data_IF_908352882455
#
_entry.id   IF_908352882455
#
_cell.length_a   1.000
_cell.length_b   1.000
_cell.length_c   1.000
_cell.angle_alpha   90.00
_cell.angle_beta   90.00
_cell.angle_gamma   90.00
#
_symmetry.space_group_name_H-M   'P 1'
#
loop_
_entity.id
_entity.type
_entity.pdbx_description
1 polymer ?
#
# COMPACT_ATOMS: atom_id res chain seq x y z
N UNK A 1 -7.39 -36.28 -18.10
CA UNK A 1 -7.16 -36.61 -19.45
C UNK A 1 -7.01 -34.94 -18.91
N UNK A 2 -5.60 -34.18 -19.02
CA UNK A 2 -5.21 -33.08 -19.07
C UNK A 2 -5.02 -32.19 -20.23
N UNK A 3 -6.07 -31.52 -20.95
CA UNK A 3 -5.47 -30.67 -22.02
C UNK A 3 -4.90 -29.32 -21.99
N UNK A 4 -3.64 -29.66 -21.99
CA UNK A 4 -2.57 -28.71 -21.96
C UNK A 4 -2.88 -27.76 -23.43
N UNK A 5 -3.13 -26.75 -23.40
CA UNK A 5 -3.35 -25.38 -24.36
C UNK A 5 -2.43 -25.17 -24.85
N UNK A 6 -2.15 -25.65 -25.72
CA UNK A 6 -0.21 -25.05 -26.53
C UNK A 6 -0.14 -23.52 -26.34
N UNK A 7 0.35 -23.56 -25.74
CA UNK A 7 1.39 -21.99 -25.95
C UNK A 7 1.79 -20.94 -27.15
N UNK A 8 1.67 -21.88 -28.16
CA UNK A 8 1.86 -21.36 -29.70
C UNK A 8 1.34 -20.35 -30.49
N UNK A 9 0.17 -20.31 -29.56
CA UNK A 9 -1.51 -19.06 -29.92
C UNK A 9 -1.32 -18.38 -29.00
N UNK A 10 -0.68 -17.93 -27.99
CA UNK A 10 -0.51 -16.38 -27.22
C UNK A 10 0.20 -15.10 -28.00
N UNK A 11 1.00 -15.88 -29.23
CA UNK A 11 1.83 -14.81 -29.78
C UNK A 11 1.46 -14.62 -30.97
N UNK A 12 0.29 -14.48 -31.09
CA UNK A 12 -0.46 -14.02 -32.40
C UNK A 12 -1.78 -13.29 -31.51
N UNK A 13 -2.10 -12.68 -30.54
CA UNK A 13 -2.85 -11.63 -30.15
C UNK A 13 -2.15 -10.42 -30.35
N UNK A 14 -3.42 -9.80 -31.43
CA UNK A 14 -2.74 -8.32 -32.25
C UNK A 14 -2.77 -7.27 -30.82
N UNK A 15 -2.25 -7.04 -31.21
CA UNK A 15 -1.65 -5.74 -30.64
C UNK A 15 -2.72 -4.28 -30.21
N UNK A 16 -4.41 -4.93 -29.98
CA UNK A 16 -5.26 -4.12 -30.12
C UNK A 16 -5.09 -3.87 -28.49
N UNK A 17 -5.41 -2.73 -28.11
CA UNK A 17 -5.13 -2.45 -27.01
C UNK A 17 -6.49 -2.26 -26.10
N UNK A 18 -7.23 -3.29 -26.08
CA UNK A 18 -8.56 -3.46 -25.44
C UNK A 18 -8.23 -3.44 -24.11
N UNK A 19 -8.51 -1.87 -23.98
CA UNK A 19 -9.13 -1.70 -22.29
C UNK A 19 -10.55 -2.61 -22.36
N UNK A 20 -10.75 -3.12 -20.77
CA UNK A 20 -11.68 -3.87 -20.45
C UNK A 20 -12.56 -2.75 -19.51
N UNK A 21 -13.91 -2.39 -20.52
CA UNK A 21 -14.28 -1.16 -20.02
C UNK A 21 -15.49 -1.17 -18.73
N UNK A 22 -15.20 -2.71 -18.02
CA UNK A 22 -16.26 -2.99 -17.08
C UNK A 22 -14.79 -3.24 -15.77
N UNK A 23 -13.80 -2.81 -16.14
CA UNK A 23 -12.48 -2.46 -15.16
C UNK A 23 -12.49 -0.81 -15.21
N UNK A 24 -12.12 -0.41 -16.36
CA UNK A 24 -11.73 1.05 -16.63
C UNK A 24 -12.92 2.04 -16.14
N UNK A 25 -14.60 1.70 -16.19
CA UNK A 25 -15.31 3.02 -15.93
C UNK A 25 -15.38 2.69 -14.52
N UNK A 26 -15.31 1.49 -13.17
CA UNK A 26 -15.21 1.84 -11.95
C UNK A 26 -13.93 2.51 -11.59
N UNK A 27 -12.75 2.18 -12.01
CA UNK A 27 -11.26 2.72 -11.52
C UNK A 27 -12.03 4.77 -11.66
N UNK A 28 -12.29 4.98 -13.20
CA UNK A 28 -12.42 6.25 -13.27
C UNK A 28 -13.54 6.79 -12.23
N UNK A 29 -14.66 6.37 -11.77
CA UNK A 29 -15.49 6.77 -11.02
C UNK A 29 -14.95 6.58 -9.63
N UNK A 30 -14.57 5.74 -9.10
CA UNK A 30 -13.64 6.04 -8.08
C UNK A 30 -12.19 6.95 -7.64
N UNK A 31 -11.83 7.47 -8.56
CA UNK A 31 -10.88 8.27 -9.00
C UNK A 31 -11.88 9.48 -9.10
N UNK A 32 -12.75 9.65 -9.31
CA UNK A 32 -13.21 11.51 -9.36
C UNK A 32 -14.17 11.10 -8.08
N UNK A 33 -14.88 10.00 -7.77
CA UNK A 33 -15.26 10.04 -5.92
C UNK A 33 -14.08 10.59 -4.91
N UNK A 34 -13.05 10.05 -5.16
CA UNK A 34 -12.20 10.14 -4.34
C UNK A 34 -11.40 11.33 -4.40
N UNK A 35 -11.25 11.86 -5.56
CA UNK A 35 -10.60 13.53 -6.07
C UNK A 35 -12.10 14.49 -5.23
N UNK A 36 -13.36 14.45 -5.33
CA UNK A 36 -14.09 15.08 -4.81
C UNK A 36 -14.15 15.00 -3.66
N UNK A 37 -14.27 14.25 -2.66
CA UNK A 37 -13.62 13.66 -1.12
C UNK A 37 -12.96 13.85 -0.62
N UNK A 38 -11.31 14.04 -0.98
CA UNK A 38 -10.58 14.86 -0.70
C UNK A 38 -10.54 15.83 -0.97
N UNK A 39 -10.99 16.77 -1.47
CA UNK A 39 -11.59 18.35 -1.44
C UNK A 39 -12.51 18.67 -0.74
N UNK A 40 -13.80 17.77 -0.06
CA UNK A 40 -14.25 18.31 0.51
C UNK A 40 -13.63 18.18 1.87
N UNK A 41 -13.34 17.19 2.20
CA UNK A 41 -12.64 16.97 3.73
C UNK A 41 -11.13 17.34 3.75
N UNK A 42 -10.53 18.42 2.59
CA UNK A 42 -9.43 18.86 2.67
C UNK A 42 -9.79 20.60 3.42
N UNK A 43 -10.66 20.82 2.53
CA UNK A 43 -11.04 22.23 2.63
C UNK A 43 -11.23 23.16 4.27
N UNK A 44 -11.39 22.71 4.89
CA UNK A 44 -11.32 23.05 6.60
C UNK A 44 -9.94 23.24 7.12
N UNK A 45 -9.19 22.16 6.59
CA UNK A 45 -8.08 21.94 7.35
C UNK A 45 -7.21 22.79 6.71
N UNK A 46 -6.99 22.66 5.19
CA UNK A 46 -6.11 23.58 4.25
C UNK A 46 -6.15 24.63 4.50
N UNK A 47 -7.48 25.37 4.91
CA UNK A 47 -7.48 26.75 5.32
C UNK A 47 -6.86 27.16 6.27
N UNK A 48 -7.35 26.61 7.11
CA UNK A 48 -6.88 27.02 8.91
C UNK A 48 -5.26 26.27 8.69
N UNK A 49 -4.40 25.34 7.88
CA UNK A 49 -3.11 25.64 8.25
C UNK A 49 -2.22 26.71 6.85
N UNK A 50 -2.98 26.33 5.73
CA UNK A 50 -2.23 27.31 4.87
C UNK A 50 -2.47 28.45 3.97
N UNK A 51 -4.08 28.74 4.93
CA UNK A 51 -4.87 29.88 3.96
C UNK A 51 -5.08 29.71 2.66
N UNK A 52 -4.90 28.61 1.95
CA UNK A 52 -5.21 27.93 1.07
C UNK A 52 -6.19 26.35 0.93
N UNK A 53 -7.73 27.05 0.79
CA UNK A 53 -8.63 25.65 0.80
C UNK A 53 -7.95 24.62 -0.01
N UNK A 54 -7.67 24.90 -1.46
CA UNK A 54 -7.28 24.08 -2.18
C UNK A 54 -6.05 23.92 -2.16
N UNK A 55 -5.11 24.03 -1.59
CA UNK A 55 -3.83 23.31 -1.09
C UNK A 55 -3.49 21.80 -1.75
N UNK A 56 -3.98 21.25 -0.81
CA UNK A 56 -4.42 19.41 -0.84
C UNK A 56 -4.83 19.28 -2.29
N UNK A 57 -6.14 19.81 -2.71
CA UNK A 57 -6.34 19.69 -4.47
C UNK A 57 -5.67 19.64 -5.12
N UNK A 58 -4.67 20.84 -5.08
CA UNK A 58 -4.00 21.09 -6.44
C UNK A 58 -2.66 20.07 -6.19
N UNK A 59 -2.39 19.37 -5.31
CA UNK A 59 -1.17 18.95 -4.90
C UNK A 59 -1.88 16.81 -5.59
N UNK A 60 -3.35 16.22 -4.81
CA UNK A 60 -3.80 15.78 -4.88
C UNK A 60 -3.85 15.04 -6.87
N UNK A 61 -4.38 16.70 -7.69
CA UNK A 61 -4.46 16.41 -8.74
C UNK A 61 -3.39 16.13 -9.55
N UNK A 62 -2.31 17.12 -9.26
CA UNK A 62 -0.75 17.09 -9.87
C UNK A 62 0.00 15.69 -9.62
N UNK A 63 -0.28 14.73 -8.48
CA UNK A 63 -0.10 13.40 -8.20
C UNK A 63 -0.86 12.26 -8.91
N UNK A 64 -2.63 13.15 -9.36
CA UNK A 64 -2.85 11.68 -9.98
C UNK A 64 -2.69 11.84 -11.68
N UNK A 65 -2.14 13.28 -11.97
CA UNK A 65 -1.27 13.07 -13.35
C UNK A 65 -0.30 12.17 -13.51
N UNK A 66 1.08 12.37 -12.79
CA UNK A 66 1.96 11.63 -12.80
C UNK A 66 1.87 10.28 -12.67
N UNK A 67 0.68 9.84 -11.43
CA UNK A 67 0.57 8.03 -11.10
C UNK A 67 -0.17 7.60 -13.08
N UNK A 68 -1.44 8.89 -13.51
CA UNK A 68 -1.56 8.32 -14.68
C UNK A 68 -0.70 8.03 -16.04
N UNK A 69 0.50 8.96 -15.80
CA UNK A 69 1.35 8.90 -16.37
C UNK A 69 2.61 7.45 -16.40
N UNK A 70 2.59 7.63 -14.86
CA UNK A 70 3.16 6.35 -14.52
C UNK A 70 2.18 5.08 -14.70
N UNK A 71 1.30 4.59 -14.71
CA UNK A 71 0.31 3.39 -15.12
C UNK A 71 0.45 3.53 -16.65
N UNK A 72 0.68 4.50 -17.45
CA UNK A 72 0.66 4.47 -19.06
C UNK A 72 1.63 3.83 -19.13
N UNK A 73 2.96 4.38 -19.20
CA UNK A 73 4.11 3.38 -18.96
C UNK A 73 4.16 1.85 -18.48
N UNK A 74 3.88 1.66 -17.52
CA UNK A 74 3.51 0.80 -17.22
C UNK A 74 3.01 -0.45 -17.74
N UNK A 75 1.72 0.11 -18.85
CA UNK A 75 0.92 -0.57 -20.11
C UNK A 75 2.26 -0.79 -20.90
N UNK A 76 2.96 0.41 -21.77
CA UNK A 76 3.52 0.17 -22.50
C UNK A 76 4.84 -0.54 -22.58
N UNK A 77 5.12 -0.82 -20.93
CA UNK A 77 6.78 -2.11 -20.74
C UNK A 77 5.87 -3.43 -20.61
N UNK A 78 6.57 -4.08 -21.54
CA UNK A 78 5.76 -5.76 -21.70
C UNK A 78 6.33 -6.42 -20.07
N UNK A 79 5.85 -7.49 -20.22
CA UNK A 79 6.02 -8.78 -18.51
C UNK A 79 7.55 -9.06 -19.16
N UNK A 80 7.71 -9.46 -19.94
CA UNK A 80 8.99 -9.66 -20.27
C UNK A 80 10.23 -8.76 -19.73
N UNK A 81 9.73 -7.61 -20.36
CA UNK A 81 10.84 -6.34 -19.41
C UNK A 81 11.04 -6.35 -17.81
N UNK A 82 9.68 -6.45 -17.88
CA UNK A 82 9.85 -6.33 -15.58
C UNK A 82 10.61 -7.80 -15.35
N UNK A 83 10.40 -9.13 -16.18
CA UNK A 83 10.86 -9.92 -15.79
C UNK A 83 12.58 -9.91 -15.38
N UNK A 84 13.03 -9.53 -17.05
CA UNK A 84 14.57 -9.42 -17.31
C UNK A 84 14.73 -8.37 -16.15
N UNK A 85 14.74 -7.67 -15.90
CA UNK A 85 15.24 -6.56 -15.27
C UNK A 85 14.97 -7.00 -13.53
N UNK A 86 14.05 -7.73 -13.09
CA UNK A 86 13.31 -8.12 -11.86
C UNK A 86 14.47 -7.76 -10.58
N UNK A 87 15.99 -8.82 -10.87
CA UNK A 87 17.49 -8.16 -9.60
C UNK A 87 17.50 -6.70 -9.58
N UNK A 88 17.51 -5.76 -10.65
CA UNK A 88 17.63 -4.86 -10.69
C UNK A 88 16.96 -3.71 -9.55
N UNK A 89 15.50 -4.48 -10.27
CA UNK A 89 14.52 -3.15 -9.22
C UNK A 89 14.30 -3.50 -7.86
N UNK A 90 14.86 -5.15 -7.29
CA UNK A 90 15.24 -5.41 -5.65
C UNK A 90 16.43 -4.49 -5.40
N UNK A 91 17.58 -4.26 -6.44
CA UNK A 91 19.06 -3.68 -6.14
C UNK A 91 18.52 -2.13 -5.51
N UNK A 92 17.68 -1.85 -6.75
CA UNK A 92 16.98 -0.33 -6.66
C UNK A 92 16.56 0.06 -5.34
N UNK A 93 15.63 -1.01 -4.95
CA UNK A 93 14.64 -1.08 -3.83
C UNK A 93 15.62 -0.75 -2.95
N UNK A 94 16.61 -1.56 -2.39
CA UNK A 94 17.69 -1.72 -1.07
C UNK A 94 17.80 -0.54 -1.17
N UNK A 95 18.48 0.05 -2.49
CA UNK A 95 19.77 1.17 -2.33
C UNK A 95 18.60 2.89 -2.11
N UNK A 96 17.23 2.43 -1.92
CA UNK A 96 16.21 3.65 -1.79
C UNK A 96 15.96 3.34 -0.68
N UNK A 97 15.93 2.57 0.02
CA UNK A 97 15.43 2.22 1.54
C UNK A 97 16.96 2.48 2.69
N UNK A 98 18.12 2.35 1.88
CA UNK A 98 18.76 2.56 2.45
C UNK A 98 19.13 4.17 2.33
N UNK A 99 19.32 5.26 1.63
CA UNK A 99 19.68 6.29 1.18
C UNK A 99 18.51 7.06 2.51
N UNK A 100 16.84 6.76 2.14
CA UNK A 100 16.22 7.21 2.93
C UNK A 100 16.64 6.84 4.46
N UNK A 101 17.61 6.30 4.89
CA UNK A 101 18.01 6.05 6.34
C UNK A 101 19.12 6.91 6.61
N UNK A 102 19.74 7.43 5.64
CA UNK A 102 20.59 8.26 5.72
C UNK A 102 20.19 10.34 5.75
N UNK A 103 20.32 10.28 7.51
CA UNK A 103 20.47 11.90 7.54
C UNK A 103 20.90 12.69 6.47
N UNK A 104 19.60 13.81 6.00
CA UNK A 104 19.68 14.30 4.98
C UNK A 104 19.02 14.41 3.97
N UNK A 105 19.16 13.18 3.44
CA UNK A 105 18.60 12.34 1.92
C UNK A 105 17.07 12.00 2.53
N UNK A 106 16.73 11.23 3.05
CA UNK A 106 15.24 11.07 3.56
C UNK A 106 14.50 12.25 4.11
N UNK A 107 13.46 12.49 4.29
CA UNK A 107 12.55 13.13 4.76
C UNK A 107 12.31 12.95 6.68
N UNK A 108 11.85 13.63 7.56
CA UNK A 108 10.98 13.03 8.69
C UNK A 108 9.77 13.94 8.06
N UNK A 109 8.27 13.07 8.31
CA UNK A 109 7.66 13.38 8.41
C UNK A 109 6.82 12.58 9.48
N UNK A 110 6.10 13.41 10.27
CA UNK A 110 5.15 12.32 11.56
C UNK A 110 5.77 11.26 12.31
N UNK A 111 7.28 11.69 12.50
CA UNK A 111 8.22 10.62 13.67
C UNK A 111 8.99 9.90 12.56
N UNK A 112 8.39 9.80 11.65
CA UNK A 112 9.01 8.92 10.74
C UNK A 112 10.25 9.01 9.37
N UNK A 113 11.28 8.19 9.03
CA UNK A 113 11.85 8.72 7.72
C UNK A 113 11.54 8.00 6.75
N UNK A 114 10.53 8.58 5.83
CA UNK A 114 9.96 7.22 4.66
C UNK A 114 10.42 8.04 3.43
N UNK A 115 10.80 9.33 3.41
CA UNK A 115 9.77 10.01 2.16
C UNK A 115 11.49 10.60 1.54
N UNK A 116 11.59 10.59 0.31
CA UNK A 116 12.47 11.20 -0.28
C UNK A 116 11.64 12.53 -1.06
N UNK A 117 12.67 13.49 -0.74
CA UNK A 117 12.08 15.46 -1.48
C UNK A 117 12.10 15.18 -3.12
N UNK A 118 11.50 15.70 -3.63
CA UNK A 118 11.58 15.50 -5.41
C UNK A 118 11.01 16.94 -5.75
N UNK A 119 11.91 17.74 -5.77
CA UNK A 119 11.49 19.13 -6.08
C UNK A 119 9.91 19.45 -5.90
N UNK A 120 9.23 19.99 -4.54
CA UNK A 120 8.26 20.21 -3.85
C UNK A 120 7.33 18.52 -3.88
N UNK A 121 7.27 18.07 -4.58
CA UNK A 121 6.75 16.38 -4.33
C UNK A 121 7.63 15.45 -3.63
N UNK A 122 6.52 14.28 -2.54
CA UNK A 122 7.42 13.80 -1.55
C UNK A 122 7.24 12.59 -2.26
N UNK A 123 7.92 11.31 -2.50
CA UNK A 123 7.99 9.65 -2.80
C UNK A 123 7.82 8.78 -1.72
N UNK A 124 7.22 7.99 -1.05
CA UNK A 124 7.48 7.14 -0.27
C UNK A 124 8.08 5.77 -0.87
N UNK A 125 9.36 5.81 -0.20
CA UNK A 125 10.14 4.50 -1.17
C UNK A 125 9.54 3.19 -0.74
N UNK A 126 8.90 2.57 0.10
CA UNK A 126 8.27 1.80 0.33
C UNK A 126 6.76 1.00 -0.50
N UNK A 127 6.27 2.35 -1.05
CA UNK A 127 5.21 2.22 -2.63
C UNK A 127 6.49 1.49 -3.77
N UNK A 128 7.55 2.10 -3.93
CA UNK A 128 8.23 1.63 -5.13
C UNK A 128 8.48 -0.13 -4.37
N UNK A 129 8.43 -0.47 -3.75
CA UNK A 129 9.31 -1.64 -3.04
C UNK A 129 8.22 -2.55 -2.68
N UNK A 130 7.07 -2.50 -2.79
CA UNK A 130 5.76 -3.23 -3.20
C UNK A 130 6.36 -3.99 -4.47
N UNK A 131 5.69 -3.05 -5.49
CA UNK A 131 6.05 -3.12 -6.46
C UNK A 131 7.01 -4.13 -7.33
N UNK A 132 8.25 -3.35 -6.48
CA UNK A 132 9.45 -4.13 -7.33
C UNK A 132 9.26 -5.73 -6.52
N UNK A 133 8.93 -5.60 -5.47
CA UNK A 133 8.74 -7.15 -5.10
C UNK A 133 7.90 -8.04 -5.33
N UNK A 134 7.02 -7.60 -6.02
CA UNK A 134 5.68 -8.30 -6.70
C UNK A 134 6.28 -8.73 -8.28
N UNK A 135 7.04 -7.84 -8.79
CA UNK A 135 7.53 -8.43 -10.29
C UNK A 135 8.54 -9.25 -9.73
N UNK A 136 9.62 -8.87 -8.51
CA UNK A 136 10.32 -10.33 -8.63
C UNK A 136 10.25 -11.47 -7.76
N UNK A 137 9.13 -11.74 -7.38
CA UNK A 137 8.78 -12.42 -6.76
C UNK A 137 7.65 -13.18 -8.02
N UNK A 138 6.70 -12.83 -8.54
CA UNK A 138 6.22 -13.42 -9.52
C UNK A 138 6.91 -13.87 -10.88
N UNK A 139 8.26 -13.27 -11.18
CA UNK A 139 9.22 -13.56 -12.18
C UNK A 139 10.41 -15.09 -11.69
N UNK A 140 10.22 -15.46 -10.18
CA UNK A 140 10.85 -16.11 -9.49
C UNK A 140 10.09 -17.55 -9.09
N UNK A 141 8.56 -17.32 -9.27
CA UNK A 141 8.26 -17.86 -8.56
C UNK A 141 7.46 -19.06 -10.19
N UNK A 142 7.42 -18.38 -11.43
CA UNK A 142 7.29 -18.74 -12.81
C UNK A 142 9.20 -19.33 -13.35
N UNK A 143 9.64 -18.91 -12.90
CA UNK A 143 11.12 -19.77 -13.32
C UNK A 143 11.72 -20.74 -12.04
N UNK A 144 11.48 -20.65 -11.15
CA UNK A 144 10.76 -22.05 -10.25
C UNK A 144 9.66 -22.96 -10.03
N UNK A 145 8.88 -22.79 -11.05
CA UNK A 145 7.41 -23.44 -10.81
C UNK A 145 8.04 -24.66 -10.64
N UNK A 146 8.24 -25.88 -11.45
CA UNK A 146 8.18 -27.24 -11.15
C UNK A 146 9.52 -27.88 -9.99
N UNK A 147 10.11 -26.88 -9.10
CA UNK A 147 11.06 -26.91 -8.14
C UNK A 147 11.09 -26.40 -7.07
N UNK A 148 10.50 -25.16 -7.15
CA UNK A 148 10.06 -24.58 -6.05
C UNK A 148 9.58 -25.39 -4.44
N UNK A 149 8.20 -26.23 -4.52
CA UNK A 149 8.23 -27.42 -3.62
C UNK A 149 9.05 -28.16 -3.14
N UNK A 150 10.02 -28.82 -3.89
CA UNK A 150 11.06 -29.53 -3.63
C UNK A 150 12.47 -29.13 -2.65
N UNK A 151 12.45 -27.54 -3.30
CA UNK A 151 13.78 -26.92 -2.86
C UNK A 151 13.44 -26.16 -1.88
N UNK A 152 14.68 -26.24 -0.44
CA UNK A 152 14.33 -25.23 0.64
C UNK A 152 15.74 -24.68 0.15
N UNK A 153 16.78 -24.65 -0.51
CA UNK A 153 17.60 -23.94 -0.93
C UNK A 153 16.99 -22.35 -2.11
N UNK A 154 16.53 -22.87 -2.73
CA UNK A 154 15.22 -22.07 -3.39
C UNK A 154 14.70 -20.86 -2.59
N UNK A 155 13.42 -21.76 -2.34
CA UNK A 155 12.70 -21.19 -1.33
C UNK A 155 13.81 -20.03 -0.04
N UNK A 156 14.45 -20.52 -0.04
CA UNK A 156 15.51 -19.68 1.08
C UNK A 156 16.24 -18.18 0.40
N UNK A 157 16.09 -18.23 -0.81
CA UNK A 157 16.67 -17.18 -1.60
C UNK A 157 15.74 -16.23 -1.41
N UNK A 158 14.47 -16.32 -2.00
CA UNK A 158 13.02 -15.55 -1.76
C UNK A 158 12.95 -15.28 0.02
N UNK A 159 13.09 -15.99 0.95
CA UNK A 159 12.70 -15.94 1.99
C UNK A 159 13.88 -14.56 2.02
N UNK A 160 15.06 -14.85 1.92
CA UNK A 160 16.45 -13.81 1.94
C UNK A 160 16.19 -12.25 1.75
N UNK A 161 15.51 -12.03 0.46
CA UNK A 161 15.12 -10.81 0.07
C UNK A 161 14.01 -10.50 0.94
N UNK A 162 13.03 -10.76 0.74
CA UNK A 162 12.08 -10.58 2.05
C UNK A 162 12.63 -9.59 3.57
N UNK A 163 13.24 -10.95 3.75
CA UNK A 163 13.89 -10.58 5.20
C UNK A 163 14.46 -9.25 4.91
N UNK A 164 15.45 -8.98 3.75
CA UNK A 164 16.60 -7.47 4.14
C UNK A 164 15.33 -6.90 3.79
N UNK A 165 14.84 -6.55 2.67
CA UNK A 165 13.67 -5.93 2.39
C UNK A 165 12.92 -5.19 4.11
N UNK A 166 12.36 -6.03 4.89
CA UNK A 166 11.47 -6.04 5.71
C UNK A 166 12.36 -5.30 6.93
N UNK A 167 13.54 -5.75 7.35
CA UNK A 167 14.60 -5.62 8.06
C UNK A 167 14.85 -3.30 7.71
N UNK A 168 15.00 -3.57 6.30
CA UNK A 168 15.30 -1.91 5.98
C UNK A 168 13.79 -1.06 6.27
N UNK A 169 12.50 -1.82 6.44
CA UNK A 169 11.64 -1.06 6.34
C UNK A 169 11.30 -0.88 8.05
N UNK A 170 11.47 -1.87 8.69
CA UNK A 170 11.35 -1.54 9.99
C UNK A 170 12.45 -0.69 10.60
N UNK A 171 13.41 -0.42 10.24
CA UNK A 171 14.54 0.15 10.48
C UNK A 171 13.87 1.80 10.31
N UNK A 172 13.08 2.62 9.45
CA UNK A 172 11.93 3.08 8.67
C UNK A 172 10.98 3.48 9.79
N UNK A 173 10.96 2.88 10.79
CA UNK A 173 9.46 2.50 11.43
C UNK A 173 8.17 2.48 10.23
N UNK A 174 8.24 1.28 9.20
CA UNK A 174 7.48 1.00 9.08
C UNK A 174 6.30 -0.31 8.70
N UNK A 175 5.77 -0.02 9.97
CA UNK A 175 5.82 -1.31 9.86
C UNK A 175 3.78 -2.09 9.50
N UNK A 176 3.54 -1.33 9.00
CA UNK A 176 2.42 -0.98 7.74
C UNK A 176 2.95 -2.05 6.35
N UNK A 177 3.92 -1.04 6.33
CA UNK A 177 4.26 -1.43 4.79
C UNK A 177 5.32 -3.26 4.62
N UNK A 178 5.65 -3.43 5.98
CA UNK A 178 5.90 -4.90 6.05
C UNK A 178 5.18 -5.39 6.68
N UNK A 179 3.97 -5.45 7.33
CA UNK A 179 2.78 -6.18 6.91
C UNK A 179 2.29 -6.40 5.51
N UNK A 180 1.97 -5.52 4.48
CA UNK A 180 1.61 -5.95 3.58
C UNK A 180 2.79 -6.30 2.70
N UNK A 181 3.77 -6.17 2.84
CA UNK A 181 4.64 -6.94 2.07
C UNK A 181 4.56 -8.02 2.41
N UNK A 182 4.71 -8.92 3.62
CA UNK A 182 4.35 -9.50 4.09
C UNK A 182 3.06 -10.62 3.83
N UNK A 183 1.93 -10.28 3.73
CA UNK A 183 0.64 -10.60 2.99
C UNK A 183 0.94 -10.84 1.59
N UNK A 184 1.37 -9.87 1.38
CA UNK A 184 1.29 -9.80 -1.24
C UNK A 184 2.36 -11.49 -0.64
N UNK A 185 3.52 -11.53 -0.33
CA UNK A 185 4.26 -12.29 -0.12
C UNK A 185 3.79 -13.83 -0.19
N UNK A 186 2.85 -14.11 1.12
CA UNK A 186 1.98 -14.99 1.50
C UNK A 186 1.26 -15.90 0.66
N UNK A 187 0.42 -14.81 -0.68
CA UNK A 187 -0.46 -14.66 -1.33
C UNK A 187 -0.04 -15.23 -2.69
N UNK A 188 1.43 -14.59 -3.33
CA UNK A 188 2.68 -14.95 -4.14
C UNK A 188 2.96 -16.57 -4.15
N UNK A 189 3.34 -16.52 -2.74
CA UNK A 189 3.80 -18.23 -2.39
C UNK A 189 2.63 -19.20 -2.30
N UNK A 190 1.71 -19.02 -2.19
CA UNK A 190 -0.04 -19.98 -2.31
C UNK A 190 -0.01 -20.14 -3.59
N UNK A 191 -0.50 -18.89 -4.58
CA UNK A 191 -0.59 -18.90 -5.86
C UNK A 191 0.72 -19.36 -6.58
N UNK A 192 1.95 -19.60 -6.31
CA UNK A 192 3.22 -19.92 -6.95
C UNK A 192 3.14 -21.55 -6.72
N UNK A 193 1.90 -22.16 -5.83
CA UNK A 193 1.99 -23.54 -5.94
C UNK A 193 3.35 -24.12 -4.87
N UNK A 194 3.81 -23.44 -3.78
CA UNK A 194 4.37 -23.58 -2.67
C UNK A 194 4.25 -24.68 -1.92
N UNK A 195 5.65 -25.45 -1.39
CA UNK A 195 4.95 -26.37 -0.62
C UNK A 195 4.20 -26.07 0.47
N UNK A 196 2.95 -26.86 1.27
CA UNK A 196 2.22 -26.09 2.46
C UNK A 196 2.99 -25.96 3.83
N UNK A 197 4.33 -26.94 3.55
CA UNK A 197 5.15 -26.98 4.90
C UNK A 197 6.74 -25.27 4.57
N UNK A 198 6.36 -25.14 3.28
CA UNK A 198 6.87 -23.56 3.36
C UNK A 198 5.94 -22.56 3.77
N UNK A 199 5.41 -22.89 3.00
CA UNK A 199 4.16 -21.74 3.84
C UNK A 199 3.37 -21.60 4.97
N UNK A 200 3.34 -22.78 5.66
CA UNK A 200 3.53 -22.80 7.33
C UNK A 200 4.49 -22.27 7.94
N UNK A 201 5.73 -22.29 7.45
CA UNK A 201 6.72 -21.57 8.30
C UNK A 201 7.15 -20.19 7.79
N UNK A 202 6.24 -19.83 6.67
CA UNK A 202 6.03 -18.47 6.67
C UNK A 202 5.71 -17.79 7.48
N UNK A 203 3.59 -18.32 7.76
CA UNK A 203 2.86 -18.08 8.56
C UNK A 203 3.65 -18.15 9.91
N UNK A 204 4.38 -19.25 10.71
CA UNK A 204 4.62 -19.07 11.60
C UNK A 204 5.92 -18.22 12.25
N UNK A 205 6.53 -17.81 11.12
CA UNK A 205 7.71 -16.92 11.11
C UNK A 205 6.84 -15.30 11.33
N UNK A 206 6.29 -15.04 10.28
CA UNK A 206 5.14 -13.95 10.36
C UNK A 206 3.82 -13.35 11.87
N UNK A 207 3.83 -14.51 12.16
CA UNK A 207 3.22 -14.48 13.40
C UNK A 207 3.89 -14.71 14.48
N UNK A 208 4.90 -14.88 14.61
CA UNK A 208 5.93 -14.77 16.01
C UNK A 208 6.22 -13.32 15.61
N UNK A 209 7.09 -12.74 14.22
CA UNK A 209 7.73 -11.37 14.75
C UNK A 209 6.55 -10.21 14.60
N UNK A 210 4.93 -10.51 14.36
CA UNK A 210 3.62 -9.89 14.88
C UNK A 210 3.71 -9.80 16.22
N UNK A 211 4.08 -11.14 16.75
CA UNK A 211 3.68 -10.61 18.38
C UNK A 211 5.00 -10.57 18.97
N UNK A 212 5.92 -10.70 18.79
CA UNK A 212 7.56 -10.00 18.99
C UNK A 212 6.92 -8.49 18.95
N UNK A 213 6.98 -8.04 17.83
CA UNK A 213 6.89 -6.36 17.27
C UNK A 213 5.71 -6.02 18.50
N UNK A 214 4.78 -6.60 18.42
CA UNK A 214 3.98 -5.92 19.12
C UNK A 214 3.77 -6.23 20.54
N UNK A 215 4.49 -6.80 21.49
CA UNK A 215 4.69 -6.91 22.76
C UNK A 215 6.23 -5.59 23.19
N UNK A 216 6.73 -5.61 22.00
CA UNK A 216 7.50 -4.86 22.11
C UNK A 216 7.85 -3.30 22.29
N UNK A 217 7.11 -2.68 22.51
CA UNK A 217 6.55 -1.36 22.99
C UNK A 217 4.86 -1.42 23.64
N UNK A 218 4.72 -0.61 24.47
CA UNK A 218 3.50 -0.53 24.83
C UNK A 218 2.67 -0.05 24.18
N UNK A 219 3.15 1.27 23.24
CA UNK A 219 2.27 1.84 22.63
C UNK A 219 1.69 1.08 21.20
N UNK A 220 1.96 0.03 20.96
CA UNK A 220 1.69 -0.58 19.90
C UNK A 220 0.53 -1.79 20.54
N UNK A 221 1.14 -2.30 21.92
CA UNK A 221 -0.38 -2.69 22.60
C UNK A 221 -1.67 -1.92 22.86
N UNK A 222 -1.39 -0.65 23.24
CA UNK A 222 -2.78 0.82 23.40
C UNK A 222 -2.95 0.98 21.74
N UNK A 223 -2.43 0.52 20.57
CA UNK A 223 -3.18 0.66 19.44
C UNK A 223 -4.08 -0.46 18.87
N UNK A 224 -3.54 -2.15 19.58
CA UNK A 224 -4.44 -2.78 18.92
C UNK A 224 -5.44 -3.04 20.49
N UNK A 225 -5.83 -2.32 21.42
CA UNK A 225 -6.60 -2.58 22.16
C UNK A 225 -7.69 -1.66 21.81
N UNK A 226 -7.18 -0.30 21.58
CA UNK A 226 -7.88 0.77 21.06
C UNK A 226 -8.72 0.24 19.56
N UNK A 227 -7.93 -0.28 18.68
CA UNK A 227 -8.85 -0.67 17.54
C UNK A 227 -9.56 -1.73 18.02
N UNK A 228 -10.24 -3.05 19.26
CA UNK A 228 -10.90 -3.94 19.61
C UNK A 228 -11.80 -3.20 20.36
N UNK A 229 -11.62 -1.89 21.49
CA UNK A 229 -12.76 -1.08 21.81
C UNK A 229 -12.25 0.16 21.90
N UNK A 230 -11.84 0.62 20.99
CA UNK A 230 -12.22 2.28 20.74
C UNK A 230 -12.62 2.81 21.97
N UNK A 231 -13.79 2.50 22.55
CA UNK A 231 -14.53 3.73 23.42
C UNK A 231 -14.21 3.07 25.10
N UNK A 232 -13.18 2.08 25.17
CA UNK A 232 -12.23 2.47 26.15
C UNK A 232 -11.57 3.88 26.67
N UNK A 233 -11.16 3.94 25.39
CA UNK A 233 -9.95 5.31 25.71
C UNK A 233 -10.30 5.84 24.70
N UNK A 234 -11.61 6.48 23.70
CA UNK A 234 -12.12 7.24 22.99
C UNK A 234 -11.56 8.90 22.71
N UNK A 235 -10.75 9.30 24.02
CA UNK A 235 -10.06 10.57 24.09
C UNK A 235 -8.79 10.93 23.70
N UNK A 236 -7.79 9.21 23.85
CA UNK A 236 -6.55 9.31 23.35
C UNK A 236 -6.24 8.37 22.59
N UNK A 237 -5.61 6.71 22.52
CA UNK A 237 -5.16 6.16 21.69
C UNK A 237 -6.64 6.04 20.75
N UNK A 238 -8.12 5.42 21.25
CA UNK A 238 -9.38 5.42 20.35
C UNK A 238 -9.97 6.27 19.77
N UNK A 239 -9.40 8.03 20.11
CA UNK A 239 -10.06 9.44 19.57
C UNK A 239 -10.20 9.21 17.90
N UNK A 240 -9.20 8.59 17.44
CA UNK A 240 -9.63 8.85 16.07
C UNK A 240 -10.31 7.59 15.30
N UNK A 241 -10.47 6.41 15.91
CA UNK A 241 -11.17 5.34 15.41
C UNK A 241 -13.00 5.33 15.85
N UNK A 242 -12.75 6.60 17.23
CA UNK A 242 -14.21 6.55 17.75
C UNK A 242 -14.81 7.84 16.94
N UNK A 243 -14.00 8.68 16.71
CA UNK A 243 -14.96 9.49 15.85
C UNK A 243 -14.99 9.51 14.39
N UNK A 244 -14.46 8.72 13.45
CA UNK A 244 -14.51 7.69 12.69
C UNK A 244 -16.11 6.62 12.29
N UNK A 245 -16.30 6.03 13.40
CA UNK A 245 -17.11 5.68 13.93
C UNK A 245 -18.58 6.39 14.19
N UNK A 246 -18.27 7.40 14.57
CA UNK A 246 -19.25 8.77 15.18
C UNK A 246 -19.56 9.29 13.53
N UNK A 247 -18.49 9.37 12.58
CA UNK A 247 -19.04 9.64 11.40
C UNK A 247 -20.25 9.01 10.82
N UNK A 248 -19.44 7.56 10.54
CA UNK A 248 -20.34 6.11 9.89
C UNK A 248 -21.82 6.32 10.73
N UNK A 249 -22.13 6.47 12.05
CA UNK A 249 -23.13 6.21 12.56
C UNK A 249 -24.08 8.07 12.47
N UNK A 250 -23.56 8.85 12.03
CA UNK A 250 -24.27 9.77 11.56
C UNK A 250 -24.57 9.74 10.08
N UNK A 251 -23.91 9.75 9.17
CA UNK A 251 -24.07 9.29 7.74
C UNK A 251 -25.37 8.33 7.55
N UNK A 252 -25.37 7.38 8.61
CA UNK A 252 -26.64 6.36 7.93
C UNK A 252 -26.80 5.57 6.79
N UNK A 253 -27.59 5.60 6.36
CA UNK A 253 -27.72 5.25 4.85
C UNK A 253 -27.28 5.84 3.86
N UNK A 254 -27.91 7.13 3.60
CA UNK A 254 -27.98 8.59 3.05
C UNK A 254 -27.37 9.26 2.52
N UNK A 255 -26.27 9.58 4.12
CA UNK A 255 -25.53 10.67 4.58
C UNK A 255 -26.48 11.85 4.71
N UNK A 256 -25.22 12.70 5.20
CA UNK A 256 -26.14 14.02 6.01
C UNK A 256 -25.92 14.78 4.55
N UNK A 257 -25.42 14.67 3.66
CA UNK A 257 -25.60 15.33 2.38
C UNK A 257 -24.04 16.25 2.14
N UNK A 258 -23.58 16.19 1.30
CA UNK A 258 -22.24 16.06 0.48
C UNK A 258 -21.95 18.12 0.81
N UNK A 259 -20.92 17.82 1.35
CA UNK A 259 -20.17 19.12 2.13
C UNK A 259 -20.80 19.32 3.28
N UNK A 260 -21.57 18.41 3.81
CA UNK A 260 -22.30 18.80 5.49
C UNK A 260 -21.45 17.85 7.04
N UNK A 261 -20.62 17.00 6.51
CA UNK A 261 -19.86 16.44 7.53
C UNK A 261 -19.27 17.25 8.42
N UNK A 262 -19.46 16.97 9.60
CA UNK A 262 -19.07 17.84 10.87
C UNK A 262 -17.50 17.11 11.34
N UNK A 263 -17.16 15.63 10.98
CA UNK A 263 -16.06 15.22 11.29
C UNK A 263 -14.81 16.06 10.61
N UNK A 264 -14.97 16.22 9.67
CA UNK A 264 -14.15 17.31 8.51
C UNK A 264 -13.76 18.49 9.49
N UNK A 265 -14.65 19.07 10.24
CA UNK A 265 -14.42 20.22 10.86
C UNK A 265 -13.24 20.09 12.10
N UNK A 266 -11.78 19.63 11.71
CA UNK A 266 -10.88 18.83 12.43
C UNK A 266 -11.12 18.48 13.89
N UNK A 267 -12.41 17.84 13.98
CA UNK A 267 -12.46 16.73 15.25
C UNK A 267 -12.38 15.55 14.91
N UNK A 268 -11.81 15.21 13.36
CA UNK A 268 -11.43 13.87 13.10
C UNK A 268 -9.57 14.12 12.38
N UNK A 269 -8.78 13.83 13.18
CA UNK A 269 -7.54 13.67 12.64
C UNK A 269 -7.52 13.31 11.03
N UNK A 270 -6.42 13.52 10.39
CA UNK A 270 -6.24 13.02 9.20
C UNK A 270 -7.31 12.69 8.25
N UNK A 271 -8.69 13.57 8.38
CA UNK A 271 -9.94 13.08 7.86
C UNK A 271 -9.57 13.08 6.17
N UNK A 272 -8.74 13.74 5.76
CA UNK A 272 -8.06 13.94 4.01
C UNK A 272 -7.40 13.06 3.50
N UNK A 273 -6.84 12.47 4.78
CA UNK A 273 -6.34 10.85 4.19
C UNK A 273 -6.42 9.27 4.72
N UNK A 274 -6.39 8.64 5.61
CA UNK A 274 -6.22 8.11 6.46
C UNK A 274 -7.92 7.47 6.46
N UNK A 275 -8.72 9.02 6.88
CA UNK A 275 -9.97 9.09 7.14
C UNK A 275 -11.18 9.60 6.41
N UNK A 276 -10.41 9.42 5.06
CA UNK A 276 -11.45 9.76 3.93
C UNK A 276 -12.68 9.46 3.93
N UNK A 277 -12.56 7.97 4.01
CA UNK A 277 -13.54 6.87 3.99
C UNK A 277 -14.85 7.00 4.85
N UNK A 278 -14.27 7.23 5.87
CA UNK A 278 -15.64 8.32 7.43
C UNK A 278 -16.39 9.70 6.91
N UNK A 279 -15.66 10.50 6.15
CA UNK A 279 -16.00 12.04 5.73
C UNK A 279 -17.24 11.24 4.56
N UNK A 280 -16.46 10.35 3.79
CA UNK A 280 -17.76 9.88 2.60
C UNK A 280 -18.71 9.09 3.37
N UNK A 281 -18.56 8.82 4.07
CA UNK A 281 -20.02 7.76 4.87
C UNK A 281 -20.66 8.78 5.61
N UNK A 282 -20.45 9.81 5.96
CA UNK A 282 -21.29 11.29 6.39
C UNK A 282 -21.96 11.63 5.56
N UNK A 283 -20.66 11.75 4.88
CA UNK A 283 -21.58 13.08 3.33
C UNK A 283 -22.45 11.79 2.54
#
# INVERSE_FOLDING_TARGET
>A
MSQTIPMKNMAQRNDSWYFDTKLLLPALALLSIGLVMVASASFSYADHRFGDQFYFVKRHFAYLIISLGAVGVGFYLSPSFWSKYRLAWILLSILLLAAVLVPGVGLSLNGSRRWLGLGGFTLQVSELVKVATVVFLAAQLEKYRDTLSDSWPQFGKLMAVIIVLSILLILEPDFGSVAVLGCTFMALLFLGGSHIRQFLSVLALAGLSFWVMATAAPYRMARLTAYLDPWSDQFNSGYQLTQSLIAFGRGELFGVGLGQSVQKMLYLPDAHTDFVFAIYAEE
#
